data_IF_135033224943
#
_entry.id   IF_135033224943
#
_cell.length_a   1.000
_cell.length_b   1.000
_cell.length_c   1.000
_cell.angle_alpha   90.00
_cell.angle_beta   90.00
_cell.angle_gamma   90.00
#
_symmetry.space_group_name_H-M   'P 1'
#
loop_
_entity.id
_entity.type
_entity.pdbx_description
1 polymer ?
#
# COMPACT_ATOMS: atom_id res chain seq x y z
N UNK A 1 -6.99 -15.96 -19.44
CA UNK A 1 -6.00 -16.66 -20.42
C UNK A 1 -5.05 -17.10 -18.97
N UNK A 2 -3.76 -17.92 -19.16
CA UNK A 2 -2.80 -18.62 -18.59
C UNK A 2 -1.91 -17.06 -18.02
N UNK A 3 -1.33 -16.99 -16.69
CA UNK A 3 -1.01 -15.92 -16.39
C UNK A 3 0.33 -16.36 -16.84
N UNK A 4 1.32 -15.95 -18.08
CA UNK A 4 2.69 -16.38 -18.47
C UNK A 4 3.33 -16.48 -16.88
N UNK A 5 4.37 -17.09 -16.35
CA UNK A 5 4.98 -17.10 -14.89
C UNK A 5 6.15 -15.94 -15.05
N UNK A 6 5.98 -14.78 -14.65
CA UNK A 6 7.02 -13.40 -14.29
C UNK A 6 8.19 -14.46 -13.85
N UNK A 7 9.27 -14.63 -14.09
CA UNK A 7 10.29 -15.77 -13.55
C UNK A 7 11.14 -14.93 -12.36
N UNK A 8 10.78 -13.63 -12.35
CA UNK A 8 11.47 -12.97 -11.35
C UNK A 8 10.21 -13.28 -9.76
N UNK A 9 9.09 -12.84 -10.32
CA UNK A 9 8.22 -13.38 -9.09
C UNK A 9 8.44 -14.56 -8.67
N UNK A 10 8.55 -15.83 -9.29
CA UNK A 10 8.45 -17.00 -8.83
C UNK A 10 10.05 -17.17 -8.02
N UNK A 11 10.93 -16.20 -8.34
CA UNK A 11 11.94 -16.15 -7.43
C UNK A 11 11.68 -15.76 -6.17
N UNK A 12 11.36 -14.71 -5.89
CA UNK A 12 10.99 -13.90 -4.86
C UNK A 12 9.82 -14.64 -4.13
N UNK A 13 8.95 -15.62 -4.76
CA UNK A 13 8.11 -16.33 -3.86
C UNK A 13 9.00 -17.96 -3.38
N UNK A 14 9.83 -17.89 -4.31
CA UNK A 14 10.71 -19.09 -3.60
C UNK A 14 11.78 -18.54 -2.87
N UNK A 15 12.08 -17.19 -2.02
CA UNK A 15 12.89 -16.91 -1.15
C UNK A 15 12.15 -17.01 -0.17
N UNK A 16 11.10 -16.06 -0.23
CA UNK A 16 10.11 -16.37 0.70
C UNK A 16 9.71 -17.95 1.12
N UNK A 17 9.24 -18.46 0.58
CA UNK A 17 9.04 -19.63 0.92
C UNK A 17 10.16 -20.69 1.53
N UNK A 18 10.98 -20.62 1.30
CA UNK A 18 12.52 -20.56 1.45
C UNK A 18 12.59 -20.53 3.14
N UNK A 19 13.12 -19.15 3.40
CA UNK A 19 12.41 -18.41 4.61
C UNK A 19 11.81 -18.63 5.51
N UNK A 20 10.20 -18.69 5.41
CA UNK A 20 9.00 -18.99 6.11
C UNK A 20 9.34 -21.07 6.91
N UNK A 21 9.97 -21.60 5.41
CA UNK A 21 10.59 -22.97 6.17
C UNK A 21 10.86 -23.18 7.04
N UNK A 22 12.60 -22.29 7.38
CA UNK A 22 13.00 -22.54 8.19
C UNK A 22 12.24 -21.49 9.66
N UNK A 23 12.14 -20.90 9.34
CA UNK A 23 11.15 -20.04 10.52
C UNK A 23 10.11 -21.53 11.01
N UNK A 24 9.22 -22.24 10.58
CA UNK A 24 8.51 -22.88 11.01
C UNK A 24 9.42 -24.35 12.13
N UNK A 25 10.43 -24.29 11.35
CA UNK A 25 11.21 -25.11 12.13
C UNK A 25 11.26 -25.02 13.61
N UNK A 26 11.73 -23.51 13.47
CA UNK A 26 12.32 -22.68 14.85
C UNK A 26 10.70 -22.61 15.56
N UNK A 27 9.78 -22.29 15.08
CA UNK A 27 8.16 -22.22 15.49
C UNK A 27 7.89 -23.25 16.44
N UNK A 28 8.37 -24.50 15.77
CA UNK A 28 7.73 -25.95 16.29
C UNK A 28 8.57 -25.84 17.62
N UNK A 29 9.73 -25.60 17.58
CA UNK A 29 10.09 -25.53 19.47
C UNK A 29 9.26 -24.58 20.34
N UNK A 30 8.89 -23.55 19.78
CA UNK A 30 8.15 -22.61 20.94
C UNK A 30 6.90 -23.13 21.23
N UNK A 31 6.51 -23.89 20.01
CA UNK A 31 4.95 -24.43 20.42
C UNK A 31 3.96 -24.72 18.98
N UNK A 32 3.79 -26.32 19.07
CA UNK A 32 3.03 -26.14 17.68
C UNK A 32 1.38 -25.18 17.40
N UNK A 33 0.81 -24.84 18.25
CA UNK A 33 0.06 -24.03 18.11
C UNK A 33 0.98 -22.23 17.53
N UNK A 34 1.71 -22.05 17.52
CA UNK A 34 2.31 -20.94 17.30
C UNK A 34 2.47 -21.22 15.38
N UNK A 35 2.90 -22.47 15.31
CA UNK A 35 2.50 -22.91 13.51
C UNK A 35 1.73 -22.01 12.90
N UNK A 36 0.43 -22.11 13.42
CA UNK A 36 -1.18 -21.87 13.27
C UNK A 36 -0.75 -20.32 12.06
N UNK A 37 -0.33 -19.80 13.09
CA UNK A 37 -0.19 -18.20 12.61
C UNK A 37 0.81 -18.00 11.55
N UNK A 38 1.53 -18.76 11.12
CA UNK A 38 3.01 -18.92 9.88
C UNK A 38 1.64 -19.40 8.70
N UNK A 39 0.85 -20.14 8.91
CA UNK A 39 -0.25 -20.77 7.92
C UNK A 39 -1.23 -19.28 7.34
N UNK A 40 -1.27 -18.30 8.42
CA UNK A 40 -1.89 -17.64 8.07
C UNK A 40 -1.41 -16.68 7.16
N UNK A 41 -0.06 -15.82 7.44
CA UNK A 41 1.32 -15.25 7.02
C UNK A 41 1.44 -15.96 5.62
N UNK A 42 1.45 -17.03 5.45
CA UNK A 42 1.52 -17.58 3.95
C UNK A 42 -0.13 -17.13 2.93
N UNK A 43 -1.05 -17.61 3.96
CA UNK A 43 -2.35 -17.05 3.23
C UNK A 43 -2.31 -15.59 2.24
N UNK A 44 -1.61 -14.88 3.09
CA UNK A 44 -1.42 -13.13 3.42
C UNK A 44 -0.56 -13.20 2.23
N UNK A 45 0.76 -14.30 2.10
CA UNK A 45 1.39 -13.68 0.97
C UNK A 45 1.01 -13.85 -0.14
N UNK A 46 0.24 -15.10 -0.15
CA UNK A 46 -0.52 -15.09 -1.50
C UNK A 46 -1.32 -14.24 -2.68
N UNK A 47 -0.90 -14.26 -3.92
CA UNK A 47 -1.97 -13.11 -4.82
C UNK A 47 -1.37 -11.80 -4.88
N UNK A 48 -1.94 -11.04 -5.38
CA UNK A 48 -1.07 -10.06 -5.49
C UNK A 48 -0.40 -9.23 -6.33
N UNK A 49 0.29 -8.21 -7.35
CA UNK A 49 0.86 -8.04 -8.45
C UNK A 49 2.13 -7.93 -7.64
N UNK A 50 3.34 -8.11 -6.99
CA UNK A 50 3.68 -7.61 -6.43
C UNK A 50 4.73 -6.92 -6.90
N UNK A 51 4.29 -5.47 -7.21
CA UNK A 51 4.79 -4.35 -7.57
C UNK A 51 5.89 -4.00 -6.97
N UNK A 52 6.04 -3.97 -5.69
CA UNK A 52 7.29 -3.44 -4.94
C UNK A 52 8.35 -4.09 -5.14
N UNK A 53 8.35 -5.30 -4.99
CA UNK A 53 9.54 -6.28 -5.90
C UNK A 53 10.29 -5.80 -6.82
N UNK A 54 9.46 -5.84 -7.75
CA UNK A 54 9.52 -5.86 -9.35
C UNK A 54 9.75 -3.90 -9.40
N UNK A 55 9.60 -3.18 -8.68
CA UNK A 55 9.96 -2.04 -8.85
C UNK A 55 11.97 -1.81 -7.90
N UNK A 56 11.62 -2.63 -6.84
CA UNK A 56 12.93 -2.52 -6.42
C UNK A 56 13.74 -3.34 -7.51
N UNK A 57 13.78 -4.68 -8.10
CA UNK A 57 14.31 -5.34 -8.98
C UNK A 57 14.66 -4.41 -10.65
N UNK A 58 13.78 -4.03 -11.03
CA UNK A 58 13.76 -3.47 -12.12
C UNK A 58 14.98 -1.68 -11.79
N UNK A 59 14.40 -1.50 -11.00
CA UNK A 59 15.52 -0.20 -10.70
C UNK A 59 16.88 -0.73 -10.79
N UNK A 60 17.57 -1.79 -9.49
CA UNK A 60 18.43 -2.33 -9.57
C UNK A 60 19.10 -2.94 -10.89
N UNK A 61 18.08 -3.42 -11.46
CA UNK A 61 18.86 -3.80 -12.84
C UNK A 61 19.31 -2.33 -14.19
N UNK A 62 18.86 -1.02 -13.46
CA UNK A 62 18.99 -0.33 -14.61
C UNK A 62 20.55 0.49 -13.91
N UNK A 63 20.65 0.34 -12.45
CA UNK A 63 22.09 0.39 -11.86
C UNK A 63 23.34 -0.42 -11.60
N UNK A 64 22.49 -1.99 -12.32
CA UNK A 64 23.56 -2.88 -12.33
C UNK A 64 24.31 -3.11 -13.90
N UNK A 65 23.64 -2.72 -14.56
CA UNK A 65 23.76 -2.91 -16.01
C UNK A 65 24.29 -4.55 -16.35
N UNK A 66 25.27 -4.38 -17.02
CA UNK A 66 25.87 -5.91 -17.53
C UNK A 66 26.29 -6.83 -16.28
N UNK A 67 26.44 -6.56 -14.80
CA UNK A 67 26.69 -6.53 -13.64
C UNK A 67 25.32 -7.09 -12.78
N UNK A 68 24.05 -7.36 -13.30
CA UNK A 68 22.65 -7.58 -12.81
C UNK A 68 22.63 -8.90 -12.21
N UNK A 69 23.66 -10.02 -13.00
CA UNK A 69 23.47 -11.57 -12.98
C UNK A 69 24.22 -11.12 -11.18
N UNK A 70 25.17 -10.82 -11.50
CA UNK A 70 25.73 -10.58 -9.81
C UNK A 70 25.12 -10.57 -8.74
N UNK A 71 24.33 -9.34 -9.03
CA UNK A 71 23.55 -8.75 -7.57
C UNK A 71 22.31 -9.04 -7.94
N UNK A 72 21.74 -9.98 -8.24
CA UNK A 72 20.37 -10.35 -9.02
C UNK A 72 20.04 -11.32 -7.49
N UNK A 73 20.84 -12.09 -6.83
CA UNK A 73 20.21 -12.64 -5.47
C UNK A 73 20.03 -11.61 -4.62
N UNK A 74 20.84 -10.44 -4.04
CA UNK A 74 20.50 -9.31 -3.41
C UNK A 74 19.22 -8.96 -3.81
N UNK A 75 18.88 -8.45 -5.17
CA UNK A 75 16.97 -7.86 -5.50
C UNK A 75 16.26 -9.00 -5.21
N UNK A 76 16.48 -9.92 -5.65
CA UNK A 76 15.45 -11.10 -4.63
C UNK A 76 14.64 -11.54 -3.76
N UNK A 77 15.97 -11.31 -2.77
CA UNK A 77 15.98 -11.42 -1.58
C UNK A 77 15.15 -10.24 -0.97
N UNK A 78 15.60 -9.00 -0.89
CA UNK A 78 15.23 -7.45 -1.21
C UNK A 78 13.72 -7.49 -1.28
N UNK A 79 13.13 -7.79 -2.43
CA UNK A 79 11.69 -8.13 -2.59
C UNK A 79 11.00 -8.79 -2.44
N UNK A 80 11.75 -9.90 -1.27
CA UNK A 80 11.16 -11.04 -0.69
C UNK A 80 10.59 -10.39 1.00
N UNK A 81 11.75 -9.49 1.14
CA UNK A 81 11.67 -9.02 2.41
C UNK A 81 10.67 -7.95 2.35
N UNK A 82 10.50 -7.68 1.40
CA UNK A 82 9.26 -5.88 1.24
C UNK A 82 8.07 -6.74 1.23
N UNK A 83 7.76 -8.01 0.62
CA UNK A 83 6.72 -8.95 0.51
C UNK A 83 6.22 -8.96 1.61
N UNK A 84 6.84 -9.33 2.63
CA UNK A 84 7.16 -9.53 4.43
C UNK A 84 6.68 -8.35 4.80
N UNK A 85 7.46 -7.23 4.64
CA UNK A 85 6.81 -5.67 5.02
C UNK A 85 5.84 -5.56 4.55
N UNK A 86 4.99 -5.68 3.70
CA UNK A 86 3.84 -5.79 3.17
C UNK A 86 2.92 -6.59 4.11
N UNK A 87 3.04 -8.12 3.99
CA UNK A 87 1.97 -8.50 4.70
C UNK A 87 2.06 -8.08 6.50
N UNK A 88 2.68 -7.74 7.06
CA UNK A 88 3.12 -7.20 8.10
C UNK A 88 1.87 -5.66 7.88
N UNK A 89 2.39 -4.78 7.28
CA UNK A 89 1.49 -3.54 7.15
C UNK A 89 0.27 -3.98 6.27
N UNK A 90 -0.25 -4.71 5.90
CA UNK A 90 -1.80 -5.10 5.38
C UNK A 90 -2.30 -5.77 7.00
N UNK A 91 -1.32 -6.48 7.40
CA UNK A 91 -2.20 -7.46 8.95
C UNK A 91 -2.50 -6.07 10.11
N UNK A 92 -1.42 -5.01 10.07
CA UNK A 92 -1.99 -4.47 11.26
C UNK A 92 -3.28 -3.10 10.25
N UNK A 93 -3.26 -3.08 9.38
CA UNK A 93 -4.15 -1.56 8.33
C UNK A 93 -5.31 -2.24 8.43
N UNK A 94 -5.76 -4.14 8.60
CA UNK A 94 -7.11 -4.61 8.77
C UNK A 94 -7.27 -4.23 9.98
N UNK A 95 -6.88 -4.48 10.79
CA UNK A 95 -7.32 -4.02 12.27
C UNK A 95 -6.87 -2.94 12.46
N UNK A 96 -6.75 -1.88 11.98
CA UNK A 96 -6.72 -0.29 11.79
C UNK A 96 -8.40 0.40 11.49
N UNK A 97 -8.39 -0.66 10.26
CA UNK A 97 -9.86 -0.02 9.31
C UNK A 97 -11.09 -0.82 10.01
N UNK A 98 -11.21 -2.24 10.83
CA UNK A 98 -11.79 -3.10 11.02
C UNK A 98 -12.31 -3.74 10.30
N UNK A 99 -10.82 -3.89 8.37
CA UNK A 99 -11.56 -4.25 7.47
C UNK A 99 -12.16 -5.87 7.68
N UNK A 100 -13.04 -6.61 6.96
CA UNK A 100 -13.60 -7.66 7.46
C UNK A 100 -12.87 -8.78 6.59
N UNK A 101 -12.39 -8.34 5.71
CA UNK A 101 -12.05 -9.23 4.30
C UNK A 101 -10.54 -8.93 3.61
N UNK A 102 -9.47 -9.23 3.30
CA UNK A 102 -8.80 -8.93 2.16
C UNK A 102 -8.20 -9.81 1.00
N UNK A 103 -8.08 -9.46 0.06
CA UNK A 103 -8.48 -10.55 -1.51
C UNK A 103 -9.23 -11.33 -1.32
N UNK A 104 -10.41 -11.48 -0.74
CA UNK A 104 -11.54 -12.24 -1.15
C UNK A 104 -11.41 -13.31 -0.08
N UNK A 105 -10.92 -13.21 0.95
CA UNK A 105 -11.19 -14.19 2.12
C UNK A 105 -11.30 -13.35 3.40
N UNK A 106 -11.00 -13.93 4.65
CA UNK A 106 -11.24 -13.36 6.08
C UNK A 106 -10.20 -12.26 6.54
N UNK A 107 -10.03 -11.42 6.86
CA UNK A 107 -9.11 -10.54 6.95
C UNK A 107 -8.13 -11.57 8.31
N UNK A 108 -7.05 -11.08 8.97
CA UNK A 108 -6.48 -12.31 9.86
C UNK A 108 -7.05 -12.13 10.87
N UNK A 109 -7.42 -11.06 11.63
CA UNK A 109 -8.34 -10.64 12.54
C UNK A 109 -9.45 -11.48 12.93
N UNK A 110 -10.34 -11.42 12.15
CA UNK A 110 -11.70 -12.42 11.64
C UNK A 110 -10.89 -14.07 11.59
N UNK A 111 -10.17 -14.17 10.69
CA UNK A 111 -9.88 -15.62 10.31
C UNK A 111 -9.35 -16.26 11.83
N UNK A 112 -8.59 -15.37 12.88
CA UNK A 112 -8.12 -15.88 14.08
C UNK A 112 -9.51 -15.98 15.34
N UNK A 113 -10.61 -14.93 14.67
CA UNK A 113 -11.83 -14.99 15.89
C UNK A 113 -12.61 -16.08 15.40
N UNK A 114 -12.53 -16.37 14.62
CA UNK A 114 -13.14 -18.01 14.27
C UNK A 114 -12.75 -19.19 14.84
N UNK A 115 -11.17 -19.14 14.62
CA UNK A 115 -10.49 -20.35 14.67
C UNK A 115 -10.58 -20.06 16.73
N UNK A 116 -10.65 -19.08 17.22
CA UNK A 116 -11.22 -19.50 18.54
C UNK A 116 -12.66 -19.82 18.89
N UNK A 117 -13.50 -19.23 18.49
CA UNK A 117 -14.86 -19.94 18.74
C UNK A 117 -14.75 -21.67 18.24
N UNK A 118 -14.15 -21.83 17.17
CA UNK A 118 -14.23 -23.27 16.55
C UNK A 118 -13.30 -24.20 17.82
N UNK A 119 -12.63 -23.79 18.44
CA UNK A 119 -11.99 -24.59 19.16
C UNK A 119 -12.51 -24.12 20.90
N UNK A 120 -13.82 -23.77 20.80
CA UNK A 120 -14.26 -22.91 22.34
C UNK A 120 -13.85 -22.80 23.15
N UNK A 121 -12.38 -21.54 22.96
CA UNK A 121 -11.87 -20.90 23.68
C UNK A 121 -11.92 -19.60 24.89
N UNK A 122 -11.76 -20.04 25.75
CA UNK A 122 -12.44 -19.03 26.79
C UNK A 122 -12.07 -17.40 27.02
N UNK A 123 -13.06 -16.29 26.98
CA UNK A 123 -12.57 -14.79 26.46
C UNK A 123 -13.33 -14.64 25.48
N UNK A 124 -13.09 -12.85 25.14
CA UNK A 124 -13.31 -12.60 24.02
C UNK A 124 -13.08 -13.01 22.40
N UNK A 125 -13.45 -13.55 21.80
CA UNK A 125 -12.76 -13.96 20.47
C UNK A 125 -12.88 -13.31 19.56
N UNK A 126 -13.14 -11.51 19.90
CA UNK A 126 -12.75 -10.24 18.80
C UNK A 126 -11.60 -10.06 18.90
N UNK A 127 -11.00 -9.99 20.81
CA UNK A 127 -9.51 -9.33 21.55
C UNK A 127 -8.79 -10.38 20.61
N UNK A 128 -9.14 -11.52 21.05
CA UNK A 128 -8.22 -12.62 20.37
C UNK A 128 -7.36 -13.01 19.02
N UNK A 129 -8.82 -12.64 18.19
CA UNK A 129 -8.57 -11.99 16.67
C UNK A 129 -7.54 -10.83 16.68
N UNK A 130 -8.03 -9.75 17.04
CA UNK A 130 -6.97 -8.56 17.18
C UNK A 130 -5.56 -8.78 17.41
N UNK A 131 -5.49 -9.33 18.69
CA UNK A 131 -4.44 -9.84 19.29
C UNK A 131 -3.67 -10.55 18.60
N UNK A 132 -3.92 -11.75 17.69
CA UNK A 132 -3.18 -12.69 16.83
C UNK A 132 -3.11 -12.01 15.66
N UNK A 133 -3.69 -10.86 14.85
CA UNK A 133 -3.14 -10.12 14.07
C UNK A 133 -1.80 -9.21 14.04
N UNK A 134 -1.88 -8.85 15.31
CA UNK A 134 -0.74 -7.94 15.38
C UNK A 134 0.33 -8.64 15.80
N UNK A 135 0.81 -9.35 16.34
CA UNK A 135 1.83 -10.24 16.96
C UNK A 135 2.09 -10.95 15.56
N UNK A 136 1.08 -10.98 14.78
CA UNK A 136 1.62 -11.75 13.10
C UNK A 136 2.50 -10.96 12.47
N UNK A 137 1.47 -9.52 12.18
CA UNK A 137 1.98 -8.58 11.89
C UNK A 137 3.59 -8.18 12.40
N UNK A 138 3.66 -7.94 13.60
CA UNK A 138 5.18 -7.48 13.95
C UNK A 138 6.35 -8.94 13.76
N UNK A 139 5.67 -10.09 13.55
CA UNK A 139 6.45 -11.41 13.20
C UNK A 139 6.95 -10.81 11.90
N UNK A 140 6.18 -10.55 11.06
CA UNK A 140 6.36 -10.48 9.55
C UNK A 140 7.49 -9.42 9.66
N UNK A 141 6.87 -8.07 10.14
CA UNK A 141 7.85 -7.14 10.28
C UNK A 141 9.71 -7.05 10.54
N UNK A 142 9.06 -8.32 11.58
CA UNK A 142 10.88 -8.50 12.46
C UNK A 142 11.36 -9.62 10.94
N UNK A 143 10.85 -10.77 10.86
CA UNK A 143 11.21 -11.40 9.45
C UNK A 143 11.75 -10.78 8.28
N UNK A 144 10.69 -10.00 7.72
CA UNK A 144 11.40 -8.49 6.96
C UNK A 144 12.79 -8.21 6.82
N UNK A 145 12.88 -7.97 8.56
CA UNK A 145 14.16 -6.99 8.65
C UNK A 145 15.34 -8.21 8.41
N UNK A 146 14.78 -9.31 8.93
CA UNK A 146 15.98 -10.43 9.42
C UNK A 146 16.29 -11.32 7.82
N UNK A 147 15.40 -11.26 6.88
CA UNK A 147 15.77 -11.01 5.52
C UNK A 147 16.53 -10.24 4.67
N UNK A 148 16.34 -8.87 4.97
CA UNK A 148 17.22 -8.16 4.39
C UNK A 148 18.59 -7.89 4.97
N UNK A 149 18.48 -8.01 5.81
CA UNK A 149 19.36 -7.49 7.03
C UNK A 149 21.05 -7.96 6.28
N UNK A 150 21.39 -9.45 6.09
CA UNK A 150 22.18 -9.47 5.16
C UNK A 150 23.38 -9.01 4.42
N UNK A 151 22.03 -8.69 3.66
CA UNK A 151 22.89 -7.73 2.00
C UNK A 151 23.07 -6.36 2.25
N UNK A 152 22.15 -5.86 3.34
CA UNK A 152 22.09 -4.37 3.98
C UNK A 152 23.06 -4.30 4.70
N UNK A 153 23.58 -5.26 5.10
CA UNK A 153 24.91 -5.17 6.43
C UNK A 153 26.31 -4.35 5.36
N UNK A 154 25.97 -5.22 3.95
CA UNK A 154 26.94 -4.61 2.99
C UNK A 154 26.91 -3.18 2.14
N UNK A 155 26.35 -2.69 2.06
CA UNK A 155 25.63 -1.72 1.61
C UNK A 155 25.03 -0.57 2.34
N UNK A 156 25.53 0.17 2.98
CA UNK A 156 25.36 1.12 3.97
C UNK A 156 24.37 2.21 3.66
N UNK A 157 24.20 2.07 2.08
CA UNK A 157 23.17 3.57 0.96
C UNK A 157 22.10 2.85 1.11
N UNK A 158 21.73 1.17 0.40
CA UNK A 158 20.62 0.62 0.65
C UNK A 158 19.70 0.24 2.21
N UNK A 159 20.57 0.60 3.12
CA UNK A 159 20.37 0.22 4.56
C UNK A 159 19.71 1.45 4.73
N UNK A 160 20.30 2.76 4.55
CA UNK A 160 19.40 3.79 4.99
C UNK A 160 18.09 4.04 3.99
N UNK A 161 17.89 3.39 2.76
CA UNK A 161 16.86 3.88 2.09
C UNK A 161 15.75 2.83 2.84
N UNK A 162 15.94 1.48 3.09
CA UNK A 162 15.65 0.70 3.80
C UNK A 162 14.82 0.81 5.20
N UNK A 163 15.44 1.61 6.08
CA UNK A 163 15.09 2.45 7.11
C UNK A 163 14.23 3.35 6.89
N UNK A 164 14.74 4.63 6.06
CA UNK A 164 13.56 5.39 5.70
C UNK A 164 12.23 5.12 5.07
N UNK A 165 11.99 4.09 4.15
CA UNK A 165 11.24 3.31 3.90
C UNK A 165 10.27 2.85 5.01
N UNK A 166 10.59 2.03 6.05
CA UNK A 166 9.73 1.54 6.86
C UNK A 166 9.08 2.68 8.16
N UNK A 167 10.27 4.09 8.11
CA UNK A 167 9.87 4.85 8.96
C UNK A 167 8.19 5.61 8.06
N UNK A 168 8.83 5.75 7.03
CA UNK A 168 7.96 6.80 5.97
C UNK A 168 6.75 6.03 6.39
N UNK A 169 6.45 4.79 5.88
CA UNK A 169 4.98 3.61 6.29
C UNK A 169 4.17 4.06 7.14
N UNK A 170 5.00 3.70 8.16
CA UNK A 170 4.26 3.75 9.58
C UNK A 170 4.12 5.24 10.01
N UNK A 171 5.31 6.30 9.66
CA UNK A 171 4.44 7.66 10.22
C UNK A 171 3.61 7.95 9.16
N UNK A 172 3.64 7.67 7.89
CA UNK A 172 2.67 7.73 6.69
C UNK A 172 0.85 7.18 7.18
N UNK A 173 1.09 5.98 7.53
CA UNK A 173 -0.39 5.30 7.89
C UNK A 173 -0.84 5.78 9.81
N UNK A 174 0.48 6.63 10.16
CA UNK A 174 -0.39 7.40 11.17
C UNK A 174 -1.07 8.70 11.17
N UNK A 175 -0.63 8.96 9.39
CA UNK A 175 -1.23 10.97 9.33
C UNK A 175 -2.82 10.27 9.04
N UNK A 176 -2.46 9.20 8.28
CA UNK A 176 -3.86 8.60 7.33
C UNK A 176 -4.97 8.31 8.60
N UNK A 177 -4.37 7.20 9.56
CA UNK A 177 -5.32 7.70 11.34
C UNK A 177 -5.58 8.95 11.28
N UNK A 178 -4.70 9.19 11.61
CA UNK A 178 -4.97 11.00 12.48
C UNK A 178 -5.53 11.92 11.33
N UNK A 179 -5.66 11.42 9.63
CA UNK A 179 -6.90 12.45 9.08
C UNK A 179 -8.27 11.97 8.90
N UNK A 180 -8.31 10.89 9.34
CA UNK A 180 -9.61 9.95 9.90
C UNK A 180 -10.73 10.43 10.83
N UNK A 181 -10.19 10.93 11.67
CA UNK A 181 -10.69 11.58 12.71
C UNK A 181 -10.22 13.35 12.93
N UNK A 182 -9.14 13.73 12.28
CA UNK A 182 -9.67 15.53 12.59
C UNK A 182 -10.70 16.20 11.93
N UNK A 183 -11.51 17.37 12.13
CA UNK A 183 -12.54 17.75 12.39
C UNK A 183 -13.47 16.94 12.71
N UNK A 184 -13.23 16.12 13.48
CA UNK A 184 -15.28 15.19 14.02
C UNK A 184 -15.26 16.13 15.32
N UNK A 185 -13.84 16.55 15.90
CA UNK A 185 -14.16 17.71 17.52
C UNK A 185 -15.91 18.36 16.88
N UNK A 186 -16.77 18.13 17.84
CA UNK A 186 -17.20 19.38 17.73
C UNK A 186 -17.04 20.09 18.59
N UNK A 187 -17.16 21.65 17.49
CA UNK A 187 -16.81 23.18 17.77
C UNK A 187 -17.13 24.03 19.00
N UNK A 188 -17.73 22.79 19.91
CA UNK A 188 -17.96 23.78 20.91
C UNK A 188 -17.24 23.39 22.24
N UNK A 189 -15.92 22.65 22.29
CA UNK A 189 -14.98 22.69 23.46
C UNK A 189 -13.91 23.08 23.25
N UNK A 190 -14.63 24.49 23.76
CA UNK A 190 -12.97 25.46 23.91
C UNK A 190 -12.08 24.74 25.15
N UNK A 191 -11.34 23.95 25.47
CA UNK A 191 -10.64 23.54 26.22
C UNK A 191 -9.10 23.01 25.41
N UNK A 192 -9.06 22.76 24.23
CA UNK A 192 -7.79 23.28 23.62
C UNK A 192 -7.51 24.22 22.72
N UNK A 193 -7.27 25.38 23.86
CA UNK A 193 -6.74 26.60 23.03
C UNK A 193 -5.03 25.99 23.41
N UNK A 194 -4.51 26.80 22.74
CA UNK A 194 -2.44 26.64 22.27
C UNK A 194 -1.80 25.14 22.04
N UNK A 195 -2.25 24.29 20.94
CA UNK A 195 -1.61 23.85 20.14
C UNK A 195 -0.98 24.97 18.78
N UNK A 196 0.51 24.97 18.59
CA UNK A 196 0.85 26.29 17.74
C UNK A 196 -0.09 25.63 16.52
N UNK A 197 -0.71 26.19 15.77
CA UNK A 197 -1.59 26.41 14.44
C UNK A 197 -0.84 26.04 13.62
N UNK A 198 0.27 25.42 13.20
CA UNK A 198 0.42 24.76 11.75
C UNK A 198 -0.62 25.62 10.71
N UNK A 199 -0.62 26.17 9.93
CA UNK A 199 -1.67 26.89 8.85
C UNK A 199 -2.22 25.32 8.73
N UNK A 200 -3.96 25.36 8.99
CA UNK A 200 -4.93 24.78 8.91
C UNK A 200 -4.67 24.12 7.64
N UNK A 201 -4.09 22.94 7.10
CA UNK A 201 -4.40 22.41 5.64
C UNK A 201 -5.55 21.69 5.39
N UNK A 202 -6.19 22.18 4.48
CA UNK A 202 -7.62 21.86 3.65
C UNK A 202 -7.35 20.06 3.60
N UNK A 203 -8.44 19.98 3.55
CA UNK A 203 -8.96 18.81 3.57
C UNK A 203 -8.40 17.71 2.46
N UNK A 204 -8.13 18.10 1.23
CA UNK A 204 -7.33 18.21 0.17
C UNK A 204 -6.35 18.12 0.72
N UNK A 205 -5.23 18.87 1.03
CA UNK A 205 -3.66 19.00 1.02
C UNK A 205 -3.73 18.01 2.08
N UNK A 206 -4.49 17.46 2.80
CA UNK A 206 -4.20 16.24 4.40
C UNK A 206 -4.19 14.58 3.32
N UNK A 207 -5.38 15.32 1.92
CA UNK A 207 -4.86 13.66 1.82
C UNK A 207 -4.10 13.40 0.53
N UNK A 208 -3.77 14.36 0.17
CA UNK A 208 -2.51 14.78 -0.53
C UNK A 208 -0.87 14.45 0.14
N UNK A 209 -0.97 14.62 1.73
CA UNK A 209 0.09 14.35 2.71
C UNK A 209 0.04 13.36 2.81
N UNK A 210 -1.19 12.22 2.73
CA UNK A 210 -0.96 10.99 3.30
C UNK A 210 -0.30 10.17 1.97
N UNK A 211 -0.98 10.67 0.58
CA UNK A 211 -0.42 9.93 -0.41
C UNK A 211 0.81 10.13 -0.53
N UNK A 212 1.69 11.43 -0.51
CA UNK A 212 2.74 11.99 -0.27
C UNK A 212 3.75 10.82 0.79
N UNK A 213 3.52 10.55 1.76
CA UNK A 213 3.99 9.96 3.05
C UNK A 213 3.85 8.38 3.50
N UNK A 214 2.32 8.04 2.90
CA UNK A 214 2.07 6.52 3.19
C UNK A 214 2.40 5.75 1.81
N UNK A 215 1.58 6.01 0.86
CA UNK A 215 1.80 5.48 -0.60
C UNK A 215 3.15 5.85 -1.53
N UNK A 216 3.53 6.47 -1.77
CA UNK A 216 4.37 6.63 -2.78
C UNK A 216 5.70 6.65 -2.34
N UNK A 217 6.10 6.96 -1.11
CA UNK A 217 7.55 6.32 -0.53
C UNK A 217 7.46 4.60 -0.31
N UNK A 218 6.88 4.26 0.09
CA UNK A 218 6.23 2.74 0.24
C UNK A 218 6.19 2.03 -0.95
N UNK A 219 5.65 2.35 -1.83
CA UNK A 219 4.97 1.29 -3.28
C UNK A 219 5.64 1.73 -4.49
N UNK A 220 6.57 2.61 -4.76
CA UNK A 220 7.62 2.91 -5.75
C UNK A 220 8.74 3.41 -5.17
N UNK A 221 8.93 5.03 -4.62
CA UNK A 221 10.17 5.10 -4.48
C UNK A 221 11.24 4.84 -3.90
N UNK A 222 10.81 4.70 -2.51
CA UNK A 222 11.74 3.47 -1.53
C UNK A 222 12.12 1.78 -2.09
N UNK A 223 11.26 1.36 -2.76
CA UNK A 223 11.76 0.08 -3.26
C UNK A 223 12.67 0.19 -4.41
N UNK A 224 11.97 1.20 -5.66
CA UNK A 224 12.92 1.38 -6.80
C UNK A 224 14.43 2.05 -6.22
N UNK A 225 14.57 3.21 -5.21
CA UNK A 225 16.19 3.59 -4.58
C UNK A 225 16.67 2.74 -3.67
N UNK A 226 15.75 1.42 -2.76
CA UNK A 226 16.45 0.41 -2.95
C UNK A 226 17.49 -0.77 -3.37
N UNK A 227 16.55 -0.76 -4.73
CA UNK A 227 17.05 -1.75 -5.46
C UNK A 227 17.84 -1.44 -5.85
N UNK A 228 18.07 0.06 -6.81
CA UNK A 228 19.69 1.09 -7.46
C UNK A 228 20.61 1.34 -6.39
N UNK A 229 20.58 0.98 -5.24
CA UNK A 229 21.64 1.31 -4.28
C UNK A 229 22.28 0.18 -3.90
N UNK A 230 21.44 -0.93 -3.88
CA UNK A 230 22.17 -2.32 -3.90
C UNK A 230 22.99 -2.60 -4.96
N UNK A 231 22.65 -2.14 -5.95
CA UNK A 231 23.29 -2.29 -7.23
C UNK A 231 24.28 -1.40 -7.75
N UNK A 232 24.58 -0.80 -6.45
CA UNK A 232 25.51 0.70 -6.57
C UNK A 232 25.02 1.80 -7.45
N UNK A 233 24.04 1.87 -7.69
CA UNK A 233 23.47 3.49 -8.29
C UNK A 233 23.59 4.67 -7.75
N UNK A 234 24.14 5.80 -7.92
CA UNK A 234 24.56 6.84 -8.12
C UNK A 234 23.71 7.73 -7.54
N UNK A 235 23.87 9.00 -7.18
CA UNK A 235 22.97 10.00 -6.78
C UNK A 235 21.77 10.56 -7.77
N UNK A 236 23.09 10.71 -9.05
CA UNK A 236 22.03 11.44 -10.24
C UNK A 236 21.06 10.25 -10.63
N UNK A 237 21.33 9.10 -10.57
CA UNK A 237 20.24 8.01 -10.97
C UNK A 237 19.48 8.21 -9.75
N UNK A 238 19.63 7.94 -8.66
CA UNK A 238 18.85 8.13 -7.55
C UNK A 238 17.41 9.10 -7.54
N UNK A 239 18.28 10.59 -7.73
CA UNK A 239 16.78 11.80 -8.14
C UNK A 239 15.89 11.35 -9.30
N UNK A 240 16.80 10.71 -10.45
CA UNK A 240 15.91 10.19 -11.91
C UNK A 240 14.75 9.56 -11.70
N UNK A 241 15.28 8.38 -10.34
CA UNK A 241 14.23 7.85 -9.54
C UNK A 241 13.24 8.62 -8.98
N UNK A 242 13.07 9.37 -8.54
CA UNK A 242 12.42 10.25 -7.73
C UNK A 242 11.29 10.95 -8.96
N UNK A 243 11.80 11.71 -9.82
CA UNK A 243 11.30 12.05 -10.85
C UNK A 243 9.97 11.48 -10.97
N UNK A 244 10.71 10.22 -11.39
CA UNK A 244 9.67 8.77 -11.98
C UNK A 244 8.79 8.34 -10.74
N UNK A 245 9.39 8.17 -9.79
CA UNK A 245 8.35 7.32 -9.03
C UNK A 245 7.57 8.23 -7.99
N UNK A 246 7.98 9.48 -7.94
CA UNK A 246 6.85 10.58 -7.26
C UNK A 246 5.52 10.45 -8.34
N UNK A 247 5.32 11.42 -9.18
CA UNK A 247 4.15 11.27 -9.98
C UNK A 247 3.12 9.79 -9.94
N UNK A 248 4.50 9.17 -10.69
CA UNK A 248 3.82 7.56 -10.17
C UNK A 248 3.33 6.85 -9.84
N UNK A 249 3.52 6.82 -8.31
CA UNK A 249 3.16 6.64 -6.84
C UNK A 249 1.50 7.22 -6.39
N UNK A 250 1.54 8.55 -7.06
CA UNK A 250 0.47 9.68 -6.79
C UNK A 250 -0.36 9.18 -7.96
N UNK A 251 -0.03 8.48 -9.30
CA UNK A 251 -0.86 8.46 -9.70
C UNK A 251 -1.88 7.06 -9.35
N UNK A 252 -0.73 6.13 -8.94
CA UNK A 252 -0.87 4.83 -8.58
C UNK A 252 -2.38 5.34 -7.05
N UNK A 253 -2.36 6.12 -6.25
CA UNK A 253 -3.30 6.14 -5.30
C UNK A 253 -4.43 6.86 -5.77
N UNK A 254 -3.73 7.45 -6.32
CA UNK A 254 -5.69 8.27 -6.86
C UNK A 254 -6.32 7.32 -7.73
N UNK A 255 -5.84 6.58 -8.40
CA UNK A 255 -5.96 5.50 -9.03
C UNK A 255 -7.15 4.75 -7.96
N UNK A 256 -6.26 4.15 -7.00
CA UNK A 256 -6.54 3.49 -6.19
C UNK A 256 -8.12 4.07 -5.51
N UNK A 257 -7.98 4.95 -5.23
CA UNK A 257 -9.00 5.76 -4.76
C UNK A 257 -10.19 6.07 -5.37
N UNK A 258 -10.49 5.64 -6.74
CA UNK A 258 -11.14 5.60 -7.70
C UNK A 258 -11.73 4.25 -7.66
N UNK A 259 -10.92 2.93 -7.55
CA UNK A 259 -11.08 2.24 -7.35
C UNK A 259 -11.94 1.48 -6.23
N UNK A 260 -11.53 2.16 -5.18
CA UNK A 260 -11.55 1.96 -4.24
C UNK A 260 -13.67 2.21 -3.48
N UNK A 261 -13.90 3.31 -4.60
CA UNK A 261 -15.69 3.83 -4.38
C UNK A 261 -16.15 3.32 -6.01
N UNK A 262 -15.89 3.16 -6.92
CA UNK A 262 -16.43 2.90 -8.55
C UNK A 262 -15.64 1.24 -8.68
N UNK A 263 -15.17 0.83 -8.44
CA UNK A 263 -14.59 -0.60 -8.65
C UNK A 263 -15.56 -1.21 -8.74
N UNK A 264 -15.35 -2.50 -9.64
CA UNK A 264 -15.84 -3.69 -9.95
C UNK A 264 -14.97 -4.49 -8.43
N UNK A 265 -16.21 -5.57 -7.42
CA UNK A 265 -15.54 -6.36 -6.14
C UNK A 265 -15.03 -7.61 -6.84
N UNK A 266 -15.13 -8.15 -8.21
CA UNK A 266 -14.39 -9.36 -9.09
C UNK A 266 -13.45 -8.71 -8.71
N UNK A 267 -13.18 -7.58 -9.73
CA UNK A 267 -11.72 -7.14 -9.85
C UNK A 267 -10.84 -7.12 -9.08
N UNK A 268 -10.95 -5.84 -7.81
CA UNK A 268 -10.60 -5.13 -6.67
C UNK A 268 -10.21 -6.38 -5.72
N UNK A 269 -11.16 -7.45 -5.65
CA UNK A 269 -11.28 -7.98 -4.48
C UNK A 269 -11.25 -7.77 -3.07
N UNK A 270 -11.98 -6.10 -2.95
CA UNK A 270 -12.93 -5.54 -1.74
C UNK A 270 -14.37 -4.90 -2.29
N UNK A 271 -14.51 -5.19 -0.96
CA UNK A 271 -16.21 -4.49 -1.29
C UNK A 271 -15.85 -2.54 -1.50
N UNK A 272 -16.63 -2.47 -3.24
CA UNK A 272 -16.42 -0.95 -3.89
C UNK A 272 -16.64 0.21 -2.86
N UNK A 273 -17.37 -0.09 -1.58
CA UNK A 273 -18.13 0.44 -1.01
C UNK A 273 -17.24 0.75 0.70
N UNK A 274 -15.78 -0.11 0.68
CA UNK A 274 -15.43 -0.09 2.06
C UNK A 274 -14.56 1.22 2.18
N UNK A 275 -14.24 2.33 1.11
CA UNK A 275 -13.70 3.22 1.51
C UNK A 275 -14.19 4.47 1.97
N UNK A 276 -15.99 4.27 1.86
CA UNK A 276 -16.55 5.48 2.24
C UNK A 276 -17.23 4.83 3.39
N UNK A 277 -17.55 3.34 3.78
CA UNK A 277 -17.71 3.35 5.08
C UNK A 277 -16.81 3.04 6.18
N UNK A 278 -15.24 3.39 5.91
CA UNK A 278 -14.21 3.29 6.72
C UNK A 278 -14.05 4.74 6.66
N UNK A 279 -14.86 5.28 6.04
CA UNK A 279 -14.63 7.23 5.85
C UNK A 279 -13.31 7.76 5.58
N UNK A 280 -12.26 6.83 4.80
CA UNK A 280 -11.22 7.14 4.25
C UNK A 280 -11.38 8.76 3.52
N UNK A 281 -10.20 9.84 4.41
CA UNK A 281 -10.29 11.01 4.01
C UNK A 281 -9.47 11.39 2.08
N UNK A 282 -10.24 10.49 1.40
CA UNK A 282 -9.43 10.59 0.07
C UNK A 282 -9.26 12.27 -0.58
N UNK A 283 -8.56 12.26 -1.74
CA UNK A 283 -8.52 13.15 -2.57
C UNK A 283 -9.89 13.63 -3.23
N UNK A 284 -10.81 12.64 -3.54
CA UNK A 284 -11.70 12.33 -4.12
C UNK A 284 -12.99 12.80 -3.37
N UNK A 285 -12.85 12.16 -2.20
CA UNK A 285 -14.20 12.70 -1.39
C UNK A 285 -13.91 14.10 -0.73
N UNK A 286 -12.47 14.70 -0.40
CA UNK A 286 -12.19 16.18 -0.16
C UNK A 286 -12.95 17.04 -1.35
N UNK A 287 -12.81 16.89 -2.77
CA UNK A 287 -13.21 17.58 -4.06
C UNK A 287 -14.72 17.17 -3.78
N UNK A 288 -15.34 16.28 -3.87
CA UNK A 288 -16.89 16.23 -3.55
C UNK A 288 -17.65 17.05 -2.22
N UNK A 289 -17.00 16.78 -1.06
CA UNK A 289 -17.06 17.82 -0.22
C UNK A 289 -17.13 19.31 -0.51
N UNK A 290 -16.10 19.76 -0.60
CA UNK A 290 -15.60 21.42 -1.41
C UNK A 290 -17.05 21.79 -2.26
N UNK A 291 -17.15 20.75 -3.24
CA UNK A 291 -18.72 21.41 -4.50
C UNK A 291 -20.25 21.30 -3.30
N UNK A 292 -20.09 20.46 -2.39
CA UNK A 292 -21.85 19.66 -2.08
C UNK A 292 -22.33 21.01 -1.19
N UNK A 293 -23.36 21.31 -1.20
CA UNK A 293 -24.09 22.36 -0.28
C UNK A 293 -25.43 21.32 -0.39
N UNK A 294 -26.06 22.10 1.23
CA UNK A 294 -27.61 22.09 1.38
C UNK A 294 -27.54 20.53 2.00
N UNK A 295 -28.37 19.48 1.07
CA UNK A 295 -28.81 18.28 0.99
C UNK A 295 -27.67 17.30 0.85
N UNK A 296 -26.80 17.68 0.00
CA UNK A 296 -25.74 17.09 -0.50
C UNK A 296 -24.57 16.96 0.49
N UNK A 297 -24.78 18.25 1.30
CA UNK A 297 -23.53 17.94 2.50
C UNK A 297 -24.08 17.56 3.75
N UNK A 298 -25.10 17.82 3.71
CA UNK A 298 -25.72 16.47 4.86
C UNK A 298 -26.20 15.28 4.62
N UNK A 299 -25.81 14.62 3.70
CA UNK A 299 -26.12 13.38 2.99
C UNK A 299 -24.43 12.70 3.31
N UNK A 300 -23.58 13.37 2.62
CA UNK A 300 -21.86 12.90 3.02
C UNK A 300 -21.86 12.44 4.60
N UNK A 301 -22.48 13.49 5.18
CA UNK A 301 -22.03 13.86 6.84
C UNK A 301 -22.88 12.54 7.61
N UNK A 302 -23.86 12.18 6.79
CA UNK A 302 -24.71 10.98 7.72
C UNK A 302 -23.99 9.85 6.81
N UNK A 303 -23.57 9.54 5.91
CA UNK A 303 -23.37 8.32 5.33
C UNK A 303 -21.53 8.09 4.90
N UNK A 304 -20.72 8.77 4.86
CA UNK A 304 -19.27 8.71 4.98
C UNK A 304 -18.56 8.21 6.51
N UNK A 305 -18.15 7.31 6.54
CA UNK A 305 -17.32 6.65 8.51
C UNK A 305 -18.83 5.91 8.88
N UNK A 306 -20.13 5.70 8.52
CA UNK A 306 -20.73 4.62 9.02
C UNK A 306 -21.27 3.89 8.24
N UNK A 307 -20.57 2.55 9.39
CA UNK A 307 -20.88 1.34 8.70
C UNK A 307 -22.60 1.05 9.05
N UNK A 308 -23.55 1.91 9.28
CA UNK A 308 -24.94 1.58 9.14
C UNK A 308 -25.35 2.32 7.87
N UNK A 309 -24.78 2.92 7.30
CA UNK A 309 -25.12 3.66 5.96
C UNK A 309 -26.10 2.47 4.75
N UNK A 310 -26.90 3.17 4.56
CA UNK A 310 -28.17 2.66 3.12
C UNK A 310 -27.10 2.03 2.11
N UNK A 311 -27.10 1.20 1.36
CA UNK A 311 -26.95 0.92 0.13
C UNK A 311 -27.59 2.33 -0.89
N UNK A 312 -28.40 2.57 -0.58
CA UNK A 312 -29.03 3.84 -1.47
C UNK A 312 -28.40 4.89 -1.22
N UNK A 313 -27.91 5.49 0.12
CA UNK A 313 -27.20 6.36 0.51
C UNK A 313 -25.99 6.30 0.28
N UNK A 314 -25.01 5.34 0.28
CA UNK A 314 -23.96 5.18 -0.91
C UNK A 314 -23.60 5.40 -2.36
N UNK A 315 -25.28 4.60 -2.81
CA UNK A 315 -25.06 4.71 -4.28
C UNK A 315 -25.29 6.23 -4.21
N UNK A 316 -26.03 7.24 -3.77
CA UNK A 316 -25.73 8.57 -4.32
C UNK A 316 -25.62 9.58 -4.10
N UNK A 317 -24.50 9.06 -2.68
CA UNK A 317 -22.95 9.67 -2.86
C UNK A 317 -22.00 8.84 -4.32
N UNK A 318 -22.03 8.00 -4.81
CA UNK A 318 -21.27 8.01 -5.93
C UNK A 318 -21.87 8.59 -6.98
N UNK A 319 -22.72 8.83 -6.96
CA UNK A 319 -23.70 9.51 -8.16
C UNK A 319 -23.15 11.33 -7.93
N UNK A 320 -22.92 11.68 -6.69
CA UNK A 320 -22.41 13.26 -6.30
C UNK A 320 -20.88 13.66 -6.47
N UNK A 321 -20.06 12.47 -6.89
CA UNK A 321 -19.16 12.36 -7.04
C UNK A 321 -18.66 12.85 -8.30
N UNK A 322 -19.60 12.06 -9.01
CA UNK A 322 -19.83 12.34 -10.86
C UNK A 322 -20.14 13.43 -11.05
N UNK A 323 -21.59 14.23 -10.64
CA UNK A 323 -22.32 14.77 -10.72
C UNK A 323 -21.77 16.42 -10.41
N UNK A 324 -20.65 16.25 -9.43
CA UNK A 324 -20.19 17.11 -8.87
C UNK A 324 -18.50 17.66 -9.80
N UNK A 325 -18.34 16.91 -10.36
CA UNK A 325 -17.13 17.03 -11.36
C UNK A 325 -16.06 15.92 -10.82
N UNK A 326 -15.81 15.91 -9.43
CA UNK A 326 -15.05 15.79 -8.45
C UNK A 326 -14.12 14.31 -9.14
N UNK A 327 -14.95 13.26 -9.50
CA UNK A 327 -14.49 12.08 -10.07
C UNK A 327 -13.78 12.41 -11.62
N UNK A 328 -14.14 12.84 -12.23
CA UNK A 328 -13.37 13.59 -13.39
C UNK A 328 -12.23 14.34 -13.20
N UNK A 329 -12.32 15.44 -12.06
CA UNK A 329 -10.82 15.70 -12.10
C UNK A 329 -9.83 15.01 -11.42
N UNK A 330 -10.33 14.12 -10.58
CA UNK A 330 -9.13 12.90 -10.21
C UNK A 330 -8.70 12.74 -10.87
N UNK A 331 -9.74 11.77 -12.05
CA UNK A 331 -9.28 10.92 -13.36
C UNK A 331 -8.32 11.90 -14.24
N UNK A 332 -8.29 13.27 -14.23
CA UNK A 332 -7.86 14.39 -14.58
C UNK A 332 -5.95 14.28 -14.59
N UNK A 333 -6.15 14.47 -12.99
CA UNK A 333 -4.77 13.94 -12.11
C UNK A 333 -4.07 12.64 -12.46
N UNK A 334 -4.64 11.67 -12.85
CA UNK A 334 -4.13 10.43 -12.89
C UNK A 334 -3.68 10.58 -14.01
N UNK A 335 -4.36 10.60 -15.28
CA UNK A 335 -3.79 11.51 -16.50
C UNK A 335 -2.06 11.89 -16.72
N UNK A 336 -2.60 12.96 -15.95
CA UNK A 336 -1.66 14.03 -15.76
C UNK A 336 -0.38 13.53 -15.39
N UNK A 337 -0.23 12.91 -14.03
CA UNK A 337 0.66 12.48 -13.07
C UNK A 337 1.66 11.44 -14.33
N UNK A 338 0.61 10.50 -14.68
CA UNK A 338 0.87 9.18 -15.35
C UNK A 338 1.60 9.97 -16.80
N UNK A 339 1.39 10.57 -17.36
CA UNK A 339 2.47 11.37 -18.21
C UNK A 339 3.59 12.32 -18.02
N UNK A 340 4.11 12.93 -16.65
CA UNK A 340 5.38 13.21 -15.76
C UNK A 340 5.83 12.14 -15.59
N UNK A 341 5.54 10.96 -15.07
CA UNK A 341 6.02 9.92 -14.81
C UNK A 341 6.60 9.31 -16.11
N UNK A 342 5.51 8.94 -17.17
CA UNK A 342 6.38 8.58 -18.50
C UNK A 342 7.37 9.58 -19.20
N UNK A 343 7.10 10.59 -18.97
CA UNK A 343 8.75 11.60 -19.32
C UNK A 343 9.66 11.67 -18.63
N UNK A 344 9.43 10.99 -17.53
CA UNK A 344 10.80 11.00 -16.69
C UNK A 344 11.50 9.74 -17.04
N UNK A 345 10.70 8.44 -17.41
CA UNK A 345 10.66 7.21 -17.77
C UNK A 345 11.65 7.05 -18.93
N UNK A 346 11.04 8.45 -20.14
CA UNK A 346 12.01 8.17 -21.26
C UNK A 346 13.68 9.16 -20.80
N UNK A 347 13.42 9.99 -19.71
CA UNK A 347 14.72 10.77 -19.25
C UNK A 347 15.62 9.58 -18.70
N UNK A 348 15.26 8.69 -17.82
CA UNK A 348 16.02 7.57 -17.32
C UNK A 348 16.57 6.61 -18.38
N UNK A 349 15.87 6.30 -19.36
CA UNK A 349 16.08 5.46 -20.94
C UNK A 349 17.16 6.33 -21.19
N UNK A 350 17.50 7.11 -21.50
CA UNK A 350 18.88 7.82 -21.77
C UNK A 350 19.63 8.18 -21.02
N UNK A 351 19.70 7.82 -19.91
CA UNK A 351 20.27 7.99 -18.55
C UNK A 351 21.15 5.97 -18.37
N UNK A 352 20.85 5.41 -19.05
CA UNK A 352 20.96 3.95 -19.03
C UNK A 352 20.75 2.96 -19.85
N UNK A 353 22.26 1.93 -19.96
CA UNK A 353 21.91 1.43 -20.89
C UNK A 353 21.01 -0.37 -20.69
N UNK A 354 20.30 -0.03 -20.13
CA UNK A 354 19.16 -1.23 -19.83
C UNK A 354 18.11 -1.59 -20.20
N UNK A 355 17.83 -1.62 -21.84
CA UNK A 355 16.53 -1.61 -22.29
C UNK A 355 15.01 -2.63 -21.97
N UNK A 356 16.06 -3.84 -21.24
CA UNK A 356 15.11 -4.18 -20.72
C UNK A 356 14.04 -3.79 -19.58
N UNK A 357 15.23 -3.61 -18.45
CA UNK A 357 14.57 -2.71 -17.43
C UNK A 357 13.26 -1.85 -17.71
N UNK A 358 13.86 -1.07 -19.00
CA UNK A 358 12.73 0.22 -19.04
C UNK A 358 11.85 -0.22 -19.66
N UNK A 359 11.62 -1.28 -20.80
CA UNK A 359 10.42 -2.03 -20.56
C UNK A 359 9.35 -2.72 -19.46
N UNK A 360 9.66 -3.29 -18.86
CA UNK A 360 9.59 -3.44 -17.70
C UNK A 360 8.83 -2.65 -17.03
N UNK A 361 9.42 -1.31 -16.64
CA UNK A 361 8.91 -0.55 -15.56
C UNK A 361 7.75 0.34 -16.21
N UNK A 362 8.26 0.36 -18.01
CA UNK A 362 7.24 0.96 -18.44
C UNK A 362 5.94 0.34 -18.64
N UNK A 363 5.82 -1.17 -18.75
CA UNK A 363 4.71 -1.96 -18.36
C UNK A 363 4.34 -1.76 -16.79
N UNK A 364 5.23 -1.54 -15.59
CA UNK A 364 4.69 -1.22 -14.62
C UNK A 364 4.04 -0.16 -14.18
N UNK A 365 4.65 1.22 -15.00
CA UNK A 365 3.88 2.09 -15.00
C UNK A 365 2.59 2.22 -16.12
N UNK A 366 2.28 1.54 -16.83
CA UNK A 366 0.82 1.41 -17.58
C UNK A 366 0.12 0.92 -16.34
N UNK A 367 0.10 -0.23 -16.05
CA UNK A 367 -0.66 -1.25 -15.17
C UNK A 367 -0.71 -0.28 -13.41
N UNK A 368 -0.05 0.37 -13.00
CA UNK A 368 0.05 1.51 -12.25
C UNK A 368 -0.76 2.81 -12.41
N UNK A 369 -1.00 3.09 -13.62
CA UNK A 369 -1.73 4.48 -14.08
C UNK A 369 -3.16 4.17 -15.20
N UNK A 370 -3.05 3.40 -15.68
CA UNK A 370 -3.98 2.82 -16.61
C UNK A 370 -5.33 3.23 -15.70
N UNK A 371 -6.61 3.94 -16.37
CA UNK A 371 -8.27 4.10 -16.01
C UNK A 371 -8.93 2.78 -16.53
N UNK A 372 -8.24 1.45 -17.53
CA UNK A 372 -8.89 1.36 -18.15
C UNK A 372 -9.92 0.15 -17.52
N UNK A 373 -9.33 -0.79 -16.27
CA UNK A 373 -10.55 -1.24 -15.12
C UNK A 373 -10.78 -0.45 -13.92
N UNK A 374 -10.89 1.23 -14.23
CA UNK A 374 -11.59 2.23 -13.20
C UNK A 374 -13.02 2.53 -14.30
N UNK A 375 -14.32 2.05 -13.75
CA UNK A 375 -15.79 2.52 -14.53
C UNK A 375 -16.14 3.86 -14.23
N UNK A 376 -16.29 4.00 -15.48
CA UNK A 376 -17.16 5.43 -15.78
C UNK A 376 -18.17 6.30 -14.63
N UNK A 377 -18.88 5.22 -13.88
CA UNK A 377 -19.93 5.49 -13.58
C UNK A 377 -20.18 4.58 -12.54
#
# INVERSE_FOLDING_TARGET
>A
MSQVSNPLIESVKADISEFLSARREELTIVGTEVTALLTLLEQYLEGGKMLRPQFCYWAGALAAGDRLDSVRPALTRLGAAIELLQAAALLHDDVIDHSPTRRGRPAAHKAAEAEHRVRVLAGSSADFGIAAAIVLGDMSLTWSEQMAGPDLAREPEARRVWDAMRTEVMAGQYLDVLNQVKGLLPQDDAVYEELPTEAELSKEQNAQRVIRWKTVPYTILRPMQLGARMAGGDDELHQAIADFAIPLGTAFQLRDDLLGVFGDEAVTGKSSTSDLLEGKRTVLLARTEKAASGVDAKLLKRTVGKASSSAEDIARVRELMVETGASESVRADVRSMGELAANSLDRLAEMTDAPQAIAELRTLLHAASSLDDVPQR
#
